data_IF_710692042848
#
_entry.id   IF_710692042848
#
_cell.length_a   1.000
_cell.length_b   1.000
_cell.length_c   1.000
_cell.angle_alpha   90.00
_cell.angle_beta   90.00
_cell.angle_gamma   90.00
#
_symmetry.space_group_name_H-M   'P 1'
#
loop_
_entity.id
_entity.type
_entity.pdbx_description
1 polymer ?
#
# COMPACT_ATOMS: atom_id res chain seq x y z
N UNK A 1 0.42 22.58 -11.08
CA UNK A 1 1.15 22.22 -12.12
C UNK A 1 1.30 20.36 -11.84
N UNK A 2 0.79 19.76 -13.49
CA UNK A 2 0.77 18.43 -13.13
C UNK A 2 2.13 17.93 -14.23
N UNK A 3 2.51 16.71 -13.79
CA UNK A 3 3.28 16.35 -14.69
C UNK A 3 3.25 14.62 -14.76
N UNK A 4 3.50 14.20 -16.08
CA UNK A 4 3.57 12.80 -16.45
C UNK A 4 4.35 12.62 -17.19
N UNK A 5 4.46 10.99 -17.68
CA UNK A 5 5.02 10.71 -18.95
C UNK A 5 4.92 10.03 -19.92
N UNK A 6 4.88 10.29 -21.14
CA UNK A 6 4.35 9.36 -22.58
C UNK A 6 5.70 9.29 -23.06
N UNK A 7 5.46 8.03 -24.29
CA UNK A 7 6.07 8.06 -25.25
C UNK A 7 7.32 6.84 -24.70
N UNK A 8 6.86 6.69 -23.86
CA UNK A 8 8.56 5.65 -23.09
C UNK A 8 8.79 4.68 -23.41
N UNK A 9 9.77 4.82 -23.90
CA UNK A 9 10.80 3.65 -24.57
C UNK A 9 11.95 3.07 -24.18
N UNK A 10 12.99 2.55 -24.36
CA UNK A 10 14.45 2.06 -24.27
C UNK A 10 15.27 3.18 -24.19
N UNK A 11 15.06 4.02 -25.56
CA UNK A 11 15.85 5.05 -25.41
C UNK A 11 15.34 6.50 -25.14
N UNK A 12 14.24 6.75 -24.91
CA UNK A 12 13.53 8.04 -24.38
C UNK A 12 12.30 7.79 -23.68
N UNK A 13 12.10 8.99 -23.49
CA UNK A 13 10.11 9.60 -23.05
C UNK A 13 10.23 10.70 -22.81
N UNK A 14 9.16 11.38 -23.04
CA UNK A 14 8.32 12.49 -23.08
C UNK A 14 7.99 13.11 -21.75
N UNK A 15 8.34 13.96 -20.89
CA UNK A 15 8.11 14.27 -19.79
C UNK A 15 7.04 15.97 -19.92
N UNK A 16 5.78 15.57 -19.87
CA UNK A 16 4.70 16.58 -20.06
C UNK A 16 4.56 17.26 -18.79
N UNK A 17 4.23 18.35 -19.23
CA UNK A 17 4.07 19.31 -17.66
C UNK A 17 2.79 20.52 -18.60
N UNK A 18 1.67 20.39 -17.50
CA UNK A 18 0.30 21.33 -17.88
C UNK A 18 0.06 22.16 -16.34
N UNK A 19 -0.16 23.46 -16.55
CA UNK A 19 -0.55 24.21 -15.35
C UNK A 19 -2.12 24.15 -14.96
N UNK A 20 -2.44 24.38 -13.97
CA UNK A 20 -3.80 24.08 -13.64
C UNK A 20 -4.41 25.17 -13.78
N UNK A 21 -3.93 26.43 -14.18
CA UNK A 21 -4.77 27.69 -14.08
C UNK A 21 -4.53 27.66 -15.67
N UNK A 22 -5.35 28.43 -17.01
CA UNK A 22 -4.72 28.77 -18.21
C UNK A 22 -4.88 30.17 -17.86
N UNK A 23 -3.51 30.63 -18.84
CA UNK A 23 -3.02 32.22 -19.09
C UNK A 23 -2.47 32.60 -17.91
N UNK A 24 -2.42 32.27 -16.80
CA UNK A 24 -1.03 32.91 -16.09
C UNK A 24 0.59 32.94 -16.81
N UNK A 25 0.96 33.61 -17.80
CA UNK A 25 1.82 34.11 -18.47
C UNK A 25 2.86 33.10 -19.17
N UNK A 26 3.76 33.66 -19.58
CA UNK A 26 4.69 32.75 -20.22
C UNK A 26 5.88 31.78 -18.94
N UNK A 27 5.71 30.39 -18.98
CA UNK A 27 6.58 30.15 -17.90
C UNK A 27 7.73 29.77 -18.39
N UNK A 28 8.87 30.63 -17.72
CA UNK A 28 10.15 30.04 -18.43
C UNK A 28 11.24 29.64 -17.46
N UNK A 29 12.12 28.84 -17.94
CA UNK A 29 13.38 28.19 -16.71
C UNK A 29 12.42 26.91 -16.09
N UNK A 30 11.52 26.25 -16.26
CA UNK A 30 11.22 24.93 -15.79
C UNK A 30 11.99 23.68 -15.85
N UNK A 31 12.67 23.59 -14.44
CA UNK A 31 13.29 22.42 -14.50
C UNK A 31 12.24 20.92 -13.73
N UNK A 32 12.61 20.25 -14.32
CA UNK A 32 12.33 18.76 -14.14
C UNK A 32 13.26 17.72 -13.25
N UNK A 33 13.30 16.79 -12.57
CA UNK A 33 14.22 16.28 -11.93
C UNK A 33 13.36 15.23 -12.59
N UNK A 34 14.17 14.34 -13.40
CA UNK A 34 13.58 12.96 -13.40
C UNK A 34 14.27 11.51 -12.73
N UNK A 35 13.82 10.55 -12.93
CA UNK A 35 14.44 8.72 -12.25
C UNK A 35 14.05 8.43 -13.06
N UNK A 36 14.65 7.23 -14.01
CA UNK A 36 14.29 6.40 -14.68
C UNK A 36 14.91 5.01 -14.17
N UNK A 37 14.40 3.70 -14.41
CA UNK A 37 15.05 2.73 -13.79
C UNK A 37 14.03 1.18 -14.61
N UNK A 38 15.00 0.47 -14.71
CA UNK A 38 14.76 -1.05 -15.69
C UNK A 38 14.44 -1.96 -14.92
N UNK A 39 15.35 -2.27 -13.68
CA UNK A 39 15.70 -2.64 -12.88
C UNK A 39 15.69 -1.92 -11.68
N UNK A 40 15.39 -1.81 -10.74
CA UNK A 40 15.94 -0.87 -9.37
C UNK A 40 17.03 -1.47 -8.87
N UNK A 41 17.77 -0.32 -8.45
CA UNK A 41 19.35 -0.64 -8.00
C UNK A 41 19.66 -0.66 -6.63
N UNK A 42 20.65 -1.39 -6.40
CA UNK A 42 20.40 -2.42 -4.92
C UNK A 42 20.01 -1.34 -3.92
N UNK A 43 21.08 -0.09 -4.39
CA UNK A 43 20.98 0.66 -3.44
C UNK A 43 20.03 1.86 -3.06
N UNK A 44 19.37 1.49 -3.88
CA UNK A 44 17.77 2.28 -3.57
C UNK A 44 16.78 1.78 -2.38
N UNK A 45 17.12 0.53 -2.28
CA UNK A 45 16.75 -0.58 -1.55
C UNK A 45 14.70 -0.85 -1.33
N UNK A 46 14.69 -0.59 -2.90
CA UNK A 46 13.37 -0.71 -2.90
C UNK A 46 12.50 -1.88 -2.92
N UNK A 47 11.46 -2.37 -2.23
CA UNK A 47 10.64 -3.52 -1.73
C UNK A 47 9.86 -4.16 -3.17
N UNK A 48 9.11 -3.36 -3.42
CA UNK A 48 8.28 -3.74 -4.42
C UNK A 48 7.95 -2.28 -5.30
N UNK A 49 7.58 -2.53 -6.61
CA UNK A 49 7.24 -1.85 -7.27
C UNK A 49 5.76 -2.60 -8.78
N UNK A 50 4.53 -1.81 -8.88
CA UNK A 50 4.31 -2.42 -10.03
C UNK A 50 3.21 -1.34 -10.40
N UNK A 51 2.50 -1.94 -11.48
CA UNK A 51 1.61 -1.15 -11.99
C UNK A 51 -0.11 -0.90 -11.69
N UNK A 52 -0.69 0.22 -11.81
CA UNK A 52 -2.35 0.33 -11.36
C UNK A 52 -2.80 1.11 -12.71
N UNK A 53 -3.45 0.10 -13.39
CA UNK A 53 -4.18 0.57 -14.82
C UNK A 53 -5.53 1.10 -14.12
N UNK A 54 -5.56 2.27 -14.99
CA UNK A 54 -7.05 2.30 -14.71
C UNK A 54 -7.65 2.95 -16.36
N UNK A 55 -8.77 2.35 -16.36
CA UNK A 55 -9.36 1.89 -18.03
C UNK A 55 -10.43 2.62 -18.45
N UNK A 56 -10.50 3.38 -19.68
CA UNK A 56 -11.43 3.92 -20.00
C UNK A 56 -13.01 3.65 -19.84
N UNK A 57 -13.50 3.02 -19.19
CA UNK A 57 -14.60 2.77 -18.97
C UNK A 57 -14.88 2.94 -17.62
N UNK A 58 -14.15 3.60 -16.81
CA UNK A 58 -14.07 3.29 -15.21
C UNK A 58 -14.60 5.01 -14.85
N UNK A 59 -16.01 5.04 -14.79
CA UNK A 59 -16.52 6.59 -14.17
C UNK A 59 -16.53 6.92 -12.57
N UNK A 60 -15.66 7.83 -12.99
CA UNK A 60 -15.48 8.83 -11.36
C UNK A 60 -16.72 8.66 -10.46
N UNK A 61 -16.71 8.57 -9.16
CA UNK A 61 -17.76 8.31 -8.66
C UNK A 61 -17.92 9.79 -7.66
N UNK A 62 -18.99 10.09 -7.24
CA UNK A 62 -19.04 11.23 -6.38
C UNK A 62 -18.63 11.10 -4.93
N UNK A 63 -18.65 9.71 -4.36
CA UNK A 63 -17.95 9.76 -2.85
C UNK A 63 -16.21 9.64 -3.02
N UNK A 64 -15.74 9.90 -4.54
CA UNK A 64 -14.32 10.35 -4.36
C UNK A 64 -14.36 11.56 -5.01
N UNK A 65 -14.98 11.97 -4.73
CA UNK A 65 -14.98 13.79 -5.49
C UNK A 65 -14.61 13.56 -7.20
N UNK A 66 -15.26 12.94 -7.81
CA UNK A 66 -15.56 12.74 -9.08
C UNK A 66 -13.75 12.39 -9.46
N UNK A 67 -13.16 11.63 -8.77
CA UNK A 67 -12.07 10.85 -9.02
C UNK A 67 -12.18 9.72 -8.98
N UNK A 68 -10.95 9.15 -9.76
CA UNK A 68 -10.95 7.44 -10.03
C UNK A 68 -9.86 7.09 -8.56
N UNK A 69 -10.09 6.21 -8.01
CA UNK A 69 -9.79 5.76 -6.82
C UNK A 69 -9.26 4.65 -6.67
N UNK A 70 -8.09 3.93 -6.69
CA UNK A 70 -7.77 2.37 -6.45
C UNK A 70 -6.60 2.11 -5.08
N UNK A 71 -7.01 0.94 -4.78
CA UNK A 71 -6.44 0.78 -3.32
C UNK A 71 -5.62 -0.30 -3.63
N UNK A 72 -4.36 -0.30 -3.20
CA UNK A 72 -3.09 -1.20 -4.06
C UNK A 72 -2.56 -1.91 -2.30
N UNK A 73 -2.28 -3.13 -2.23
CA UNK A 73 -1.96 -3.83 -0.85
C UNK A 73 -0.91 -4.01 -1.45
N UNK A 74 0.17 -4.18 -0.59
CA UNK A 74 1.37 -4.57 -0.21
C UNK A 74 1.57 -6.37 -0.25
N UNK A 75 2.32 -6.50 -1.32
CA UNK A 75 3.02 -8.06 -1.08
C UNK A 75 3.41 -8.37 0.49
N UNK A 76 3.67 -7.77 0.91
CA UNK A 76 4.35 -7.64 2.44
C UNK A 76 3.94 -6.76 3.33
N UNK A 77 3.67 -6.80 4.69
CA UNK A 77 3.67 -5.24 5.44
C UNK A 77 5.13 -5.11 5.85
N UNK A 78 5.02 -3.40 5.39
CA UNK A 78 6.00 -2.55 6.16
C UNK A 78 5.91 -2.51 7.62
N UNK A 79 7.39 -2.10 8.29
CA UNK A 79 7.31 -1.71 9.64
C UNK A 79 6.70 -0.59 10.08
N UNK A 80 7.00 0.63 8.90
CA UNK A 80 6.11 1.95 9.21
C UNK A 80 5.48 2.09 7.60
N UNK A 81 4.51 3.16 7.46
CA UNK A 81 4.22 3.55 6.22
C UNK A 81 5.57 3.67 5.49
N UNK A 82 5.73 3.29 4.29
CA UNK A 82 7.03 3.71 3.49
C UNK A 82 6.65 4.90 2.72
N UNK A 83 7.42 4.90 2.24
CA UNK A 83 7.52 5.80 0.77
C UNK A 83 7.44 5.20 -0.02
N UNK A 84 5.46 6.28 -0.79
CA UNK A 84 5.59 5.77 -2.23
C UNK A 84 5.81 6.35 -3.20
N UNK A 85 6.61 6.01 -4.21
CA UNK A 85 7.07 7.20 -5.53
C UNK A 85 6.04 6.78 -6.72
N UNK A 86 5.07 7.61 -6.85
CA UNK A 86 4.13 7.15 -8.16
C UNK A 86 4.23 7.88 -9.09
N UNK A 87 3.84 7.38 -10.64
CA UNK A 87 4.44 7.93 -11.88
C UNK A 87 3.08 7.76 -12.80
N UNK A 88 2.44 8.73 -13.56
CA UNK A 88 1.65 8.61 -14.38
C UNK A 88 2.02 8.40 -15.42
N UNK A 89 1.97 7.24 -16.15
CA UNK A 89 2.19 7.01 -17.39
C UNK A 89 1.07 6.86 -18.96
N UNK A 90 0.74 7.75 -19.38
CA UNK A 90 0.12 7.40 -20.33
C UNK A 90 -0.17 6.43 -21.74
N UNK A 91 -0.58 5.29 -21.34
CA UNK A 91 -0.71 4.56 -22.74
C UNK A 91 -1.25 5.40 -23.92
N UNK A 92 -0.99 5.63 -24.67
CA UNK A 92 -0.45 6.23 -26.07
C UNK A 92 -1.94 5.55 -26.70
N UNK A 93 -2.72 6.75 -27.34
CA UNK A 93 -3.31 6.72 -28.43
C UNK A 93 -2.76 6.74 -29.33
N UNK A 94 -2.62 5.61 -30.61
CA UNK A 94 -2.04 5.45 -31.48
C UNK A 94 -1.86 6.93 -32.65
N UNK A 95 -2.46 8.19 -32.09
CA UNK A 95 -1.82 9.08 -33.43
C UNK A 95 -0.37 9.08 -33.10
N UNK A 96 0.71 8.77 -33.28
CA UNK A 96 1.56 9.26 -33.60
C UNK A 96 2.15 10.38 -33.95
N UNK A 97 1.62 11.40 -33.62
CA UNK A 97 2.23 12.71 -34.45
C UNK A 97 1.84 14.08 -33.12
N UNK A 98 1.18 13.89 -32.12
CA UNK A 98 1.47 14.18 -30.78
C UNK A 98 2.17 14.05 -29.73
N UNK A 99 3.10 14.78 -29.86
CA UNK A 99 3.42 14.66 -28.20
C UNK A 99 2.96 15.13 -27.19
N UNK A 100 2.57 14.67 -25.92
CA UNK A 100 1.44 14.73 -24.69
C UNK A 100 -0.10 15.02 -25.11
N UNK A 101 -0.54 13.99 -25.48
CA UNK A 101 -2.55 14.49 -25.78
C UNK A 101 -2.93 15.67 -24.64
N UNK A 102 -3.64 16.29 -24.95
CA UNK A 102 -4.36 17.60 -24.00
C UNK A 102 -5.25 16.93 -23.02
N UNK A 103 -6.04 15.46 -23.32
CA UNK A 103 -6.73 14.28 -22.86
C UNK A 103 -6.05 13.67 -21.44
N UNK A 104 -5.30 14.12 -20.80
CA UNK A 104 -4.23 13.40 -20.09
C UNK A 104 -4.55 13.75 -18.76
N UNK A 105 -4.99 13.08 -17.50
CA UNK A 105 -4.85 13.20 -16.13
C UNK A 105 -4.05 14.27 -15.85
N UNK A 106 -4.93 15.60 -15.21
CA UNK A 106 -4.96 16.80 -14.57
C UNK A 106 -3.93 17.15 -13.57
N UNK A 107 -4.05 15.63 -12.69
CA UNK A 107 -3.86 15.33 -11.23
C UNK A 107 -3.74 14.02 -10.91
N UNK A 108 -2.64 13.40 -10.37
CA UNK A 108 -2.77 12.02 -9.45
C UNK A 108 -1.77 12.79 -8.17
N UNK A 109 -2.43 11.63 -7.30
CA UNK A 109 -2.44 11.78 -5.76
C UNK A 109 -2.09 10.48 -4.89
N UNK A 110 -1.34 10.03 -4.07
CA UNK A 110 -1.47 9.18 -3.21
C UNK A 110 -2.06 9.79 -2.10
N UNK A 111 -3.13 8.77 -1.31
CA UNK A 111 -3.91 8.57 -0.12
C UNK A 111 -3.81 7.70 1.21
N UNK A 112 -4.06 7.81 1.93
CA UNK A 112 -4.11 6.94 3.07
C UNK A 112 -2.90 5.53 2.75
N UNK A 113 -1.52 6.28 2.91
CA UNK A 113 -0.36 5.09 2.81
C UNK A 113 -0.18 4.80 4.23
N UNK A 114 -0.73 3.61 4.39
CA UNK A 114 -0.43 2.87 5.84
C UNK A 114 0.87 1.70 5.34
N UNK A 115 0.99 0.75 6.50
CA UNK A 115 2.43 -0.10 6.46
C UNK A 115 1.54 -1.45 5.34
N UNK A 116 0.12 -1.36 5.05
CA UNK A 116 -0.11 -2.67 4.37
C UNK A 116 -0.75 -2.46 3.16
N UNK A 117 -1.26 -0.79 2.68
CA UNK A 117 -1.67 -0.56 1.28
C UNK A 117 -1.34 1.01 1.50
N UNK A 118 -1.58 1.17 0.32
CA UNK A 118 -2.15 2.94 -0.40
C UNK A 118 -3.26 3.05 -0.89
N UNK A 119 -3.45 4.12 -1.32
CA UNK A 119 -4.80 4.40 -2.31
C UNK A 119 -4.08 5.39 -3.57
N UNK A 120 -4.22 5.03 -4.08
CA UNK A 120 -3.90 5.84 -5.64
C UNK A 120 -5.13 6.64 -6.31
N UNK A 121 -5.07 7.57 -6.60
CA UNK A 121 -6.34 8.75 -7.35
C UNK A 121 -5.92 9.49 -8.52
N UNK A 122 -6.84 9.28 -8.88
CA UNK A 122 -6.29 10.38 -10.60
C UNK A 122 -7.76 11.00 -11.47
N UNK A 123 -7.34 12.36 -11.65
CA UNK A 123 -8.49 12.94 -12.07
C UNK A 123 -7.95 13.63 -13.47
N UNK A 124 -8.84 13.63 -14.26
CA UNK A 124 -8.68 14.13 -15.54
C UNK A 124 -9.77 15.64 -15.91
N UNK A 125 -9.39 15.98 -16.77
CA UNK A 125 -9.62 17.16 -17.35
C UNK A 125 -11.29 17.03 -18.39
N UNK A 126 -11.29 15.80 -18.73
CA UNK A 126 -11.72 15.15 -19.52
C UNK A 126 -13.78 15.10 -20.00
N UNK A 127 -13.82 15.23 -18.20
CA UNK A 127 -15.56 15.92 -17.82
C UNK A 127 -16.39 14.13 -17.92
N UNK A 128 -17.10 14.36 -17.65
CA UNK A 128 -18.07 13.27 -17.95
C UNK A 128 -18.55 12.84 -19.48
N UNK A 129 -17.87 13.57 -20.45
CA UNK A 129 -18.16 13.80 -22.02
C UNK A 129 -17.09 13.04 -22.65
N UNK A 130 -15.35 13.09 -22.20
CA UNK A 130 -14.59 12.66 -23.16
C UNK A 130 -14.72 11.22 -22.99
N UNK A 131 -14.24 10.84 -24.39
CA UNK A 131 -13.54 9.05 -24.43
C UNK A 131 -12.03 9.73 -23.75
N UNK A 132 -11.73 8.89 -22.67
CA UNK A 132 -10.20 8.78 -21.71
C UNK A 132 -9.95 7.46 -22.64
N UNK A 133 -8.67 7.86 -22.63
CA UNK A 133 -7.66 6.88 -22.68
C UNK A 133 -7.28 6.00 -21.44
N UNK A 134 -6.72 4.81 -21.88
CA UNK A 134 -6.05 3.57 -20.33
C UNK A 134 -5.26 4.75 -20.15
N UNK A 135 -4.47 4.52 -18.57
CA UNK A 135 -4.01 5.36 -17.78
C UNK A 135 -3.57 4.24 -17.13
N UNK A 136 -1.82 4.35 -16.57
CA UNK A 136 -1.56 3.43 -16.06
C UNK A 136 -0.53 4.48 -14.72
N UNK A 137 -0.80 3.99 -13.60
CA UNK A 137 0.33 4.29 -12.52
C UNK A 137 1.43 3.66 -12.35
N UNK A 138 2.65 3.98 -12.59
CA UNK A 138 3.94 2.88 -12.05
C UNK A 138 3.76 3.90 -10.90
N UNK A 139 4.43 2.55 -9.55
CA UNK A 139 5.08 3.20 -8.66
C UNK A 139 6.24 2.04 -7.90
N UNK A 140 6.54 2.70 -7.15
CA UNK A 140 7.66 2.50 -6.42
C UNK A 140 7.60 2.14 -4.87
N UNK A 141 7.77 1.41 -4.31
CA UNK A 141 7.72 1.03 -2.56
C UNK A 141 9.22 1.60 -1.87
N UNK A 142 10.05 2.56 -1.46
CA UNK A 142 10.74 2.43 -0.56
C UNK A 142 10.35 2.38 1.39
N UNK A 143 10.74 1.19 1.75
CA UNK A 143 10.89 1.17 3.24
C UNK A 143 11.08 -0.52 3.73
N UNK A 144 11.33 -0.57 5.35
CA UNK A 144 11.40 -1.36 5.66
C UNK A 144 10.61 -2.56 6.36
N UNK A 145 10.94 -3.81 5.56
CA UNK A 145 9.37 -4.65 5.53
C UNK A 145 9.39 -5.22 7.48
N UNK A 146 8.26 -5.17 7.46
CA UNK A 146 8.35 -5.94 8.66
C UNK A 146 8.82 -7.17 8.99
N UNK A 147 10.03 -7.06 10.02
CA UNK A 147 10.83 -7.94 10.62
C UNK A 147 9.94 -9.47 11.48
N UNK A 148 8.15 -9.04 11.82
CA UNK A 148 7.86 -10.32 12.14
C UNK A 148 7.21 -11.19 10.98
N UNK A 149 7.44 -10.42 9.77
CA UNK A 149 6.77 -11.70 8.82
C UNK A 149 7.63 -12.55 8.97
N UNK A 150 7.00 -13.85 8.05
CA UNK A 150 7.10 -15.43 8.61
C UNK A 150 7.73 -15.57 9.84
N UNK A 151 7.49 -14.85 11.01
CA UNK A 151 8.00 -15.17 12.13
C UNK A 151 6.67 -16.09 13.09
N UNK A 152 7.45 -17.14 13.73
CA UNK A 152 6.54 -17.71 14.42
C UNK A 152 6.87 -17.86 15.73
N UNK A 153 6.27 -17.53 16.71
CA UNK A 153 6.21 -17.44 18.27
C UNK A 153 5.31 -18.55 18.77
N UNK A 154 6.57 -19.05 19.97
CA UNK A 154 6.24 -20.20 20.84
C UNK A 154 4.77 -19.87 21.66
N UNK A 155 4.92 -21.19 22.35
CA UNK A 155 3.46 -20.70 23.70
C UNK A 155 2.11 -19.62 23.58
N UNK A 156 2.19 -19.95 22.05
CA UNK A 156 0.75 -18.52 21.92
C UNK A 156 1.34 -17.15 22.08
N UNK A 157 2.87 -16.74 22.24
CA UNK A 157 3.16 -15.37 22.38
C UNK A 157 2.70 -15.04 20.44
N UNK A 158 2.80 -13.71 20.48
CA UNK A 158 2.60 -12.99 19.13
C UNK A 158 4.10 -12.26 18.62
N UNK A 159 4.26 -12.39 17.43
CA UNK A 159 5.46 -10.94 17.08
C UNK A 159 5.18 -9.73 17.87
N UNK A 160 6.30 -8.98 17.92
CA UNK A 160 5.72 -7.54 18.56
C UNK A 160 7.43 -6.64 17.63
N UNK A 161 7.21 -5.77 16.78
CA UNK A 161 8.17 -5.27 15.58
C UNK A 161 9.03 -3.91 16.69
N UNK A 162 9.93 -4.05 17.33
CA UNK A 162 10.47 -3.57 18.24
C UNK A 162 11.77 -1.97 17.29
N UNK A 163 12.19 -2.89 16.19
CA UNK A 163 12.49 -2.19 15.05
C UNK A 163 13.02 -2.68 13.38
N UNK A 164 13.03 -2.27 12.52
CA UNK A 164 13.10 -2.47 10.96
C UNK A 164 13.87 -3.93 10.92
N UNK A 165 14.29 -3.99 11.93
CA UNK A 165 15.40 -4.94 11.77
C UNK A 165 15.77 -6.21 12.88
N UNK A 166 14.57 -5.84 13.83
CA UNK A 166 14.51 -6.42 15.32
C UNK A 166 12.94 -6.77 15.21
N UNK A 167 12.47 -7.75 15.93
CA UNK A 167 11.14 -8.07 16.71
C UNK A 167 11.08 -8.92 17.78
N UNK A 168 10.54 -9.07 18.53
CA UNK A 168 10.48 -10.22 19.66
C UNK A 168 8.81 -10.95 19.90
N UNK A 169 9.35 -12.02 20.50
CA UNK A 169 8.30 -12.70 21.10
C UNK A 169 7.11 -11.51 22.12
N UNK A 170 6.40 -11.47 22.57
CA UNK A 170 5.23 -11.00 23.36
C UNK A 170 3.94 -11.83 23.50
N UNK A 171 3.83 -12.03 25.16
CA UNK A 171 2.68 -12.83 25.38
C UNK A 171 1.83 -11.63 25.60
N UNK A 172 0.23 -12.02 25.14
CA UNK A 172 -0.98 -11.14 25.58
C UNK A 172 -0.77 -10.18 27.09
N UNK A 173 -0.86 -8.61 26.76
CA UNK A 173 -0.73 -8.17 27.77
C UNK A 173 -2.10 -8.20 28.76
N UNK A 174 -3.48 -8.15 27.67
CA UNK A 174 -4.91 -7.62 28.45
C UNK A 174 -5.89 -8.84 27.58
N UNK A 175 -6.36 -9.69 28.42
CA UNK A 175 -7.49 -10.42 28.72
C UNK A 175 -8.75 -9.13 28.39
N UNK A 176 -10.09 -9.92 27.53
CA UNK A 176 -11.08 -9.44 28.05
C UNK A 176 -12.07 -10.57 29.04
N UNK A 177 -12.47 -9.81 29.44
CA UNK A 177 -13.59 -9.96 30.89
C UNK A 177 -14.98 -11.20 31.00
N UNK A 178 -15.18 -11.25 29.67
CA UNK A 178 -16.10 -12.22 29.28
C UNK A 178 -16.06 -13.40 30.36
N UNK A 179 -17.10 -13.89 30.38
CA UNK A 179 -16.57 -16.05 31.14
C UNK A 179 -17.40 -16.23 29.83
N UNK A 180 -16.31 -17.72 29.39
CA UNK A 180 -16.84 -18.50 28.68
C UNK A 180 -15.47 -19.98 29.00
N UNK A 181 -16.29 -20.42 29.74
CA UNK A 181 -15.25 -21.48 30.76
C UNK A 181 -14.12 -22.42 29.62
N UNK A 182 -12.92 -22.54 30.13
CA UNK A 182 -12.06 -23.69 28.87
C UNK A 182 -11.74 -24.58 29.82
N UNK A 183 -11.58 -26.13 29.49
CA UNK A 183 -10.49 -26.98 30.76
C UNK A 183 -9.28 -26.96 29.98
N UNK A 184 -7.99 -26.93 30.27
CA UNK A 184 -7.03 -27.33 29.73
C UNK A 184 -6.87 -28.52 29.95
N UNK A 185 -5.64 -29.13 29.21
CA UNK A 185 -4.78 -30.68 29.57
C UNK A 185 -4.58 -30.84 30.59
N UNK A 186 -4.15 -29.92 31.45
CA UNK A 186 -3.64 -29.89 32.91
C UNK A 186 -4.90 -30.24 33.88
N UNK A 187 -5.77 -30.21 33.66
CA UNK A 187 -7.21 -30.52 34.69
C UNK A 187 -7.53 -28.89 35.09
N UNK A 188 -6.65 -27.65 34.99
CA UNK A 188 -6.76 -26.39 35.57
C UNK A 188 -8.50 -25.69 34.52
N UNK A 189 -9.33 -25.57 35.24
CA UNK A 189 -10.06 -24.49 34.37
C UNK A 189 -10.00 -23.17 34.09
N UNK A 190 -10.11 -22.40 33.17
CA UNK A 190 -9.82 -21.17 32.65
C UNK A 190 -10.86 -20.07 32.43
N UNK A 191 -11.12 -19.22 32.68
CA UNK A 191 -12.65 -18.40 32.11
C UNK A 191 -12.83 -18.17 31.37
N UNK A 192 -11.69 -17.99 30.18
CA UNK A 192 -11.85 -17.88 28.65
C UNK A 192 -10.44 -18.20 27.90
N UNK A 193 -10.77 -18.68 26.77
CA UNK A 193 -9.27 -18.89 25.67
C UNK A 193 -8.18 -17.96 26.21
N UNK A 194 -8.58 -16.72 25.96
CA UNK A 194 -7.32 -15.83 26.29
C UNK A 194 -6.66 -15.72 27.66
N UNK A 195 -7.12 -16.21 28.60
CA UNK A 195 -6.11 -16.33 29.88
C UNK A 195 -5.92 -16.98 29.83
N UNK A 196 -6.62 -18.48 29.32
CA UNK A 196 -5.58 -19.81 28.98
C UNK A 196 -4.39 -19.78 28.10
N UNK A 197 -4.24 -19.07 27.00
CA UNK A 197 -3.30 -18.88 26.18
C UNK A 197 -2.46 -18.04 26.98
N UNK A 198 -2.33 -16.61 27.39
CA UNK A 198 -2.10 -15.94 27.75
C UNK A 198 -0.84 -16.40 29.65
N UNK A 199 -1.78 -17.41 30.36
CA UNK A 199 -0.90 -18.62 31.35
C UNK A 199 0.54 -19.97 30.57
N UNK A 200 -0.29 -20.29 29.75
CA UNK A 200 0.48 -21.24 28.84
C UNK A 200 1.86 -20.13 27.76
N UNK A 201 1.85 -18.86 27.37
CA UNK A 201 2.77 -18.40 27.17
C UNK A 201 3.41 -17.63 28.11
N UNK A 202 3.00 -17.07 29.59
CA UNK A 202 3.94 -17.04 30.40
C UNK A 202 4.71 -17.33 31.68
N UNK A 203 4.02 -18.75 31.56
CA UNK A 203 4.72 -19.78 32.02
C UNK A 203 5.94 -20.81 31.11
N UNK A 204 5.59 -20.48 30.10
CA UNK A 204 5.94 -21.44 29.03
C UNK A 204 4.86 -22.89 29.17
N UNK A 205 3.75 -22.76 29.85
CA UNK A 205 3.10 -24.64 30.22
C UNK A 205 3.43 -24.97 28.94
N UNK A 206 3.66 -26.64 29.06
CA UNK A 206 2.88 -27.55 27.93
C UNK A 206 2.04 -28.06 28.51
N UNK A 207 0.90 -27.19 28.16
CA UNK A 207 -0.73 -27.78 28.01
C UNK A 207 -1.74 -27.03 27.08
N UNK A 208 -2.16 -27.54 26.50
CA UNK A 208 -3.49 -26.87 25.56
C UNK A 208 -4.84 -26.80 26.16
N UNK A 209 -5.51 -26.22 25.03
CA UNK A 209 -7.13 -26.38 25.26
C UNK A 209 -7.64 -27.69 25.00
N UNK A 210 -8.22 -28.66 26.03
CA UNK A 210 -8.64 -29.71 25.85
C UNK A 210 -10.19 -29.84 25.87
N UNK A 211 -10.87 -29.04 26.15
CA UNK A 211 -12.19 -28.90 25.81
C UNK A 211 -13.13 -27.10 26.55
N UNK A 212 -14.04 -27.59 25.61
CA UNK A 212 -14.98 -26.45 26.17
C UNK A 212 -15.87 -26.66 28.01
N UNK A 213 -15.76 -25.50 28.38
CA UNK A 213 -16.48 -25.38 29.89
C UNK A 213 -15.59 -26.04 31.05
N UNK A 214 -16.03 -26.15 31.95
CA UNK A 214 -14.94 -26.36 33.36
C UNK A 214 -14.63 -28.10 33.31
N UNK A 215 -13.29 -27.55 34.21
CA UNK A 215 -13.12 -29.68 34.17
C UNK A 215 -13.66 -30.30 35.31
N UNK A 216 -13.76 -31.49 34.59
CA UNK A 216 -14.82 -32.64 35.30
C UNK A 216 -13.94 -33.61 35.82
#
# INVERSE_FOLDING_TARGET
MSVWVANVSTSQFEVCLRESRTFDGPHNNLAVNWLAYDNNPSSWQAKESSEVTFSNNEVPAAENNYALCKNVNFTNPFYSSPVVLATVINGGSNNANIACPLKDPLSSWLEEVTNSYFRVCIKDDAGYDGQRSTIIVDYLVKGDLDPCINVSCKYHSHCVSLSPHRFTCRCESSCPSYEEQVCASNGRTFRNLCLLKQEICRTRGNFTDYHPGSCT
#
